data_IF_686781492658
#
_entry.id   IF_686781492658
#
_cell.length_a   1.000
_cell.length_b   1.000
_cell.length_c   1.000
_cell.angle_alpha   90.00
_cell.angle_beta   90.00
_cell.angle_gamma   90.00
#
_symmetry.space_group_name_H-M   'P 1'
#
loop_
_entity.id
_entity.type
_entity.pdbx_description
1 polymer ?
#
# COMPACT_ATOMS: atom_id res chain seq x y z
N UNK A 1 -11.77 -15.66 3.47
CA UNK A 1 -10.13 -15.42 4.65
C UNK A 1 -10.51 -14.16 4.72
N UNK A 2 -9.38 -13.90 5.40
CA UNK A 2 -9.18 -12.13 5.73
C UNK A 2 -7.83 -11.72 5.26
N UNK A 3 -8.12 -10.06 4.88
CA UNK A 3 -6.78 -9.69 4.35
C UNK A 3 -6.71 -8.48 5.62
N UNK A 4 -5.44 -8.45 5.95
CA UNK A 4 -5.12 -7.31 7.38
C UNK A 4 -5.38 -6.16 6.10
N UNK A 5 -5.74 -4.90 6.89
CA UNK A 5 -5.43 -3.58 6.56
C UNK A 5 -4.87 -2.24 7.29
N UNK A 6 -3.84 -2.19 7.10
CA UNK A 6 -3.11 -0.95 7.87
C UNK A 6 -4.74 0.65 7.54
N UNK A 7 -4.30 1.40 8.82
CA UNK A 7 -5.42 1.93 8.97
C UNK A 7 -5.30 3.61 8.89
N UNK A 8 -5.45 4.63 8.15
CA UNK A 8 -4.94 5.83 8.71
C UNK A 8 -5.34 6.87 9.70
N UNK A 9 -4.24 7.38 10.46
CA UNK A 9 -4.52 7.97 11.38
C UNK A 9 -4.68 9.23 11.42
N UNK A 10 -6.22 9.77 12.46
CA UNK A 10 -6.57 11.39 12.33
C UNK A 10 -6.71 11.45 14.14
N UNK A 11 -6.33 13.04 14.42
CA UNK A 11 -6.72 13.71 15.31
C UNK A 11 -7.82 14.63 15.02
N UNK A 12 -8.97 14.33 15.66
CA UNK A 12 -10.11 14.94 16.09
C UNK A 12 -9.48 16.12 16.79
N UNK A 13 -10.16 17.81 15.86
CA UNK A 13 -9.72 19.24 16.22
C UNK A 13 -10.74 19.41 17.27
N UNK A 14 -11.89 19.03 17.23
CA UNK A 14 -12.67 19.63 18.56
C UNK A 14 -12.64 19.08 19.74
N UNK A 15 -11.85 17.99 19.90
CA UNK A 15 -11.59 17.21 21.55
C UNK A 15 -10.26 16.23 21.37
N UNK A 16 -9.69 16.10 22.37
CA UNK A 16 -8.23 14.91 22.11
C UNK A 16 -8.77 13.91 21.96
N UNK A 17 -8.52 12.98 20.87
CA UNK A 17 -8.78 11.97 20.34
C UNK A 17 -8.23 11.45 19.29
N UNK A 18 -7.22 10.57 19.02
CA UNK A 18 -6.23 9.99 17.89
C UNK A 18 -7.71 8.50 17.53
N UNK A 19 -8.23 8.55 16.53
CA UNK A 19 -8.91 7.50 15.59
C UNK A 19 -8.11 6.58 14.80
N UNK A 20 -7.92 5.62 14.58
CA UNK A 20 -7.53 4.70 13.27
C UNK A 20 -9.36 4.50 12.48
N UNK A 21 -8.93 4.71 11.37
CA UNK A 21 -9.99 5.17 10.67
C UNK A 21 -9.21 4.42 9.10
N UNK A 22 -10.71 3.82 8.36
CA UNK A 22 -10.61 2.71 6.84
C UNK A 22 -11.37 3.82 6.07
N UNK A 23 -11.08 4.33 4.96
CA UNK A 23 -11.90 4.69 4.05
C UNK A 23 -13.24 3.96 3.87
N UNK A 24 -14.24 4.20 3.40
CA UNK A 24 -15.22 3.83 3.36
C UNK A 24 -15.27 2.77 1.70
N UNK A 25 -14.44 3.53 0.48
CA UNK A 25 -14.26 2.82 -0.57
C UNK A 25 -13.61 1.50 -0.35
N UNK A 26 -12.70 1.02 0.88
CA UNK A 26 -12.46 -0.35 1.01
C UNK A 26 -13.89 -1.27 1.00
N UNK A 27 -14.54 -0.56 2.09
CA UNK A 27 -16.03 -1.60 1.53
C UNK A 27 -16.07 -1.94 0.39
N UNK A 28 -16.54 -1.14 -0.69
CA UNK A 28 -16.58 -1.09 -1.75
C UNK A 28 -16.08 -1.81 -2.71
N UNK A 29 -14.41 -1.82 -2.23
CA UNK A 29 -13.86 -2.78 -3.17
C UNK A 29 -13.74 -4.35 -2.94
N UNK A 30 -13.96 -4.30 -1.37
CA UNK A 30 -14.09 -5.85 -0.87
C UNK A 30 -15.30 -6.48 -1.18
N UNK A 31 -16.40 -5.36 -2.01
CA UNK A 31 -17.49 -6.17 -1.90
C UNK A 31 -18.01 -6.27 -3.96
N UNK A 32 -16.79 -6.08 -4.49
CA UNK A 32 -16.86 -6.22 -5.71
C UNK A 32 -16.13 -7.63 -6.28
N UNK A 33 -16.37 -8.18 -7.39
CA UNK A 33 -16.05 -10.12 -7.90
C UNK A 33 -14.64 -10.26 -7.65
N UNK A 34 -13.81 -9.60 -7.52
CA UNK A 34 -12.27 -9.51 -7.54
C UNK A 34 -12.02 -9.75 -6.03
N UNK A 35 -12.64 -9.30 -5.16
CA UNK A 35 -12.05 -9.20 -3.58
C UNK A 35 -13.31 -10.25 -3.05
N UNK A 36 -14.45 -10.59 -3.50
CA UNK A 36 -15.58 -11.27 -3.25
C UNK A 36 -15.72 -12.88 -1.95
N UNK A 37 -14.03 -13.38 -2.18
CA UNK A 37 -13.47 -14.22 -1.33
C UNK A 37 -13.27 -13.54 -0.08
N UNK A 38 -12.61 -12.47 0.33
CA UNK A 38 -12.15 -12.17 1.22
C UNK A 38 -12.74 -11.02 2.15
N UNK A 39 -12.32 -10.60 3.05
CA UNK A 39 -12.98 -9.75 4.38
C UNK A 39 -11.93 -8.83 4.54
N UNK A 40 -12.21 -7.61 4.74
CA UNK A 40 -11.27 -6.72 5.38
C UNK A 40 -11.02 -6.78 6.39
N UNK A 41 -9.80 -6.66 7.34
CA UNK A 41 -9.58 -6.53 8.80
C UNK A 41 -8.84 -5.72 9.04
N UNK A 42 -9.41 -4.15 9.66
CA UNK A 42 -8.40 -3.57 9.95
C UNK A 42 -7.58 -3.79 11.09
N UNK A 43 -6.45 -3.53 10.94
CA UNK A 43 -5.42 -3.42 11.64
C UNK A 43 -5.17 -2.15 13.03
N UNK A 44 -5.33 -2.54 14.01
CA UNK A 44 -5.03 -1.87 15.19
C UNK A 44 -3.91 -1.39 15.39
N UNK A 45 -3.09 -0.21 15.63
CA UNK A 45 -1.69 0.45 15.77
C UNK A 45 -1.50 -0.08 17.44
N UNK A 46 -2.38 -0.14 18.31
CA UNK A 46 -2.27 -0.65 19.67
C UNK A 46 -2.30 -1.88 20.01
N UNK A 47 -2.11 -2.92 18.81
CA UNK A 47 -2.36 -4.29 18.91
C UNK A 47 -1.14 -4.94 18.11
N UNK A 48 -0.39 -5.59 18.96
CA UNK A 48 0.87 -6.45 18.37
C UNK A 48 0.48 -7.12 16.95
N UNK A 49 1.19 -7.12 15.95
CA UNK A 49 1.30 -7.58 14.89
C UNK A 49 1.24 -8.97 14.98
N UNK A 50 1.45 -9.75 15.64
CA UNK A 50 1.74 -11.45 16.20
C UNK A 50 0.27 -12.00 16.39
N UNK A 51 -0.37 -10.92 17.11
CA UNK A 51 -1.61 -11.80 16.69
C UNK A 51 -2.86 -11.64 15.73
N UNK A 52 -2.60 -10.68 15.11
CA UNK A 52 -2.94 -10.49 13.82
C UNK A 52 -2.28 -12.02 12.47
N UNK A 53 -1.22 -12.42 12.31
CA UNK A 53 -0.50 -13.11 11.55
C UNK A 53 -1.53 -14.23 11.34
N UNK A 54 -1.89 -15.07 11.95
CA UNK A 54 -2.30 -16.45 11.93
C UNK A 54 -4.12 -16.17 11.17
N UNK A 55 -4.58 -15.40 11.46
CA UNK A 55 -5.86 -15.01 10.99
C UNK A 55 -6.09 -14.32 9.59
N UNK A 56 -4.59 -13.87 9.15
CA UNK A 56 -4.60 -13.17 8.17
C UNK A 56 -3.94 -13.90 6.83
N UNK A 57 -4.84 -13.81 5.74
CA UNK A 57 -4.12 -14.18 4.58
C UNK A 57 -3.36 -13.50 3.66
N UNK A 58 -2.82 -12.14 4.11
CA UNK A 58 -2.47 -10.91 2.92
C UNK A 58 -2.77 -9.87 3.86
N UNK A 59 -1.62 -8.80 4.03
CA UNK A 59 -1.70 -7.70 4.26
C UNK A 59 -1.78 -6.81 3.36
N UNK A 60 -2.57 -5.47 3.27
CA UNK A 60 -2.67 -4.59 2.71
C UNK A 60 -1.74 -3.37 3.28
N UNK A 61 -0.90 -2.49 3.23
CA UNK A 61 -0.75 -1.14 4.32
C UNK A 61 -1.22 -0.17 2.62
N UNK A 62 -1.92 0.71 3.68
CA UNK A 62 -3.06 1.36 3.24
C UNK A 62 -2.14 2.51 3.03
N UNK A 63 -3.21 4.00 2.33
CA UNK A 63 -2.75 5.21 2.15
C UNK A 63 -2.94 6.00 3.01
N UNK A 64 -2.55 7.47 3.34
CA UNK A 64 -2.91 8.48 4.31
C UNK A 64 -1.34 8.83 4.72
N UNK A 65 -1.22 9.60 6.08
CA UNK A 65 -0.53 10.11 6.56
C UNK A 65 0.86 9.67 5.75
N UNK A 66 1.87 10.93 5.53
CA UNK A 66 2.94 11.02 5.24
C UNK A 66 4.05 9.90 5.84
N UNK A 67 5.23 9.34 5.49
CA UNK A 67 5.79 8.92 6.18
C UNK A 67 6.82 9.67 7.13
N UNK A 68 7.15 9.30 8.52
CA UNK A 68 7.79 10.37 9.39
C UNK A 68 9.07 11.09 8.72
N UNK A 69 9.74 10.39 7.92
CA UNK A 69 11.45 11.24 7.58
C UNK A 69 10.82 12.40 6.69
N UNK A 70 9.67 12.33 5.74
CA UNK A 70 9.46 12.87 4.76
C UNK A 70 8.22 13.97 5.74
N UNK A 71 7.63 13.93 6.74
CA UNK A 71 7.12 15.02 7.36
C UNK A 71 6.95 14.15 8.75
N UNK A 72 7.53 14.47 9.42
CA UNK A 72 7.75 14.26 11.35
C UNK A 72 6.81 14.99 11.95
N UNK A 73 5.95 13.59 12.34
CA UNK A 73 4.88 13.83 13.46
C UNK A 73 4.94 12.71 13.93
N UNK A 74 3.94 12.55 15.55
CA UNK A 74 3.76 11.59 16.33
C UNK A 74 2.94 10.23 15.69
N UNK A 75 2.24 10.58 14.84
CA UNK A 75 1.15 9.99 14.09
C UNK A 75 1.98 9.05 12.89
N UNK A 76 2.78 9.63 11.95
CA UNK A 76 3.16 9.14 11.27
C UNK A 76 4.67 8.65 11.44
N UNK A 77 5.03 8.75 12.50
CA UNK A 77 6.44 7.80 13.30
C UNK A 77 5.39 6.65 13.84
N UNK A 78 4.26 6.73 14.19
CA UNK A 78 3.53 5.46 14.86
C UNK A 78 3.37 4.35 13.94
N UNK A 79 2.67 4.88 12.50
CA UNK A 79 2.54 4.28 11.66
C UNK A 79 3.87 3.31 10.80
N UNK A 80 5.02 4.55 10.52
CA UNK A 80 6.14 3.78 9.92
C UNK A 80 6.54 2.71 10.82
N UNK A 81 6.46 3.21 12.32
CA UNK A 81 6.69 1.76 13.20
C UNK A 81 6.51 0.20 13.21
N UNK A 82 5.06 0.61 13.38
CA UNK A 82 3.93 -0.45 13.00
C UNK A 82 4.23 -1.73 11.99
N UNK A 83 4.10 -1.01 10.79
CA UNK A 83 3.86 -1.21 9.04
C UNK A 83 5.66 -1.59 9.23
N UNK A 84 6.43 -1.10 9.34
CA UNK A 84 7.94 -1.71 9.56
C UNK A 84 8.03 -3.29 10.04
N UNK A 85 7.26 -3.05 11.17
CA UNK A 85 7.49 -4.67 11.90
C UNK A 85 6.29 -5.45 11.02
N UNK A 86 5.54 -5.12 10.14
CA UNK A 86 5.11 -5.77 9.43
C UNK A 86 5.41 -6.27 8.53
N UNK A 87 6.28 -5.70 7.79
CA UNK A 87 7.40 -5.82 6.84
C UNK A 87 8.43 -7.16 6.95
N UNK A 88 8.82 -7.00 8.35
CA UNK A 88 9.87 -7.56 9.12
C UNK A 88 8.97 -9.12 9.88
N UNK A 89 7.51 -8.92 9.92
CA UNK A 89 7.06 -10.15 10.07
C UNK A 89 6.42 -11.26 8.81
N UNK A 90 6.32 -10.22 7.60
CA UNK A 90 6.21 -10.67 6.11
C UNK A 90 7.26 -11.90 6.06
N UNK A 91 8.53 -11.09 5.91
CA UNK A 91 9.68 -11.66 5.64
C UNK A 91 10.60 -13.05 6.39
N UNK A 92 9.47 -12.83 7.35
CA UNK A 92 9.57 -14.34 8.13
C UNK A 92 8.41 -15.76 7.74
N UNK A 93 7.29 -15.21 7.83
CA UNK A 93 6.06 -15.75 7.70
C UNK A 93 5.32 -15.98 6.33
N UNK A 94 6.13 -15.18 5.12
CA UNK A 94 5.90 -15.00 3.59
C UNK A 94 4.46 -15.07 3.55
N UNK A 95 3.37 -14.20 4.18
CA UNK A 95 2.05 -13.87 4.08
C UNK A 95 2.07 -12.54 2.99
N UNK A 96 1.29 -13.07 1.63
CA UNK A 96 1.53 -11.68 0.75
C UNK A 96 1.47 -10.18 1.48
N UNK A 97 1.88 -9.85 0.83
CA UNK A 97 2.16 -8.00 1.09
C UNK A 97 1.61 -6.94 -0.20
N UNK A 98 0.90 -6.72 0.31
CA UNK A 98 0.76 -5.20 -0.90
C UNK A 98 0.97 -3.63 -0.30
N UNK A 99 1.12 -2.84 -0.52
CA UNK A 99 1.21 -1.90 -0.66
C UNK A 99 0.66 -0.46 -0.99
N UNK A 100 -0.17 0.36 -0.67
CA UNK A 100 -1.16 1.06 -1.43
C UNK A 100 -0.74 2.70 -1.42
N UNK A 101 -0.09 3.53 -2.23
CA UNK A 101 0.37 4.61 -2.11
C UNK A 101 1.34 4.95 -1.13
N UNK A 102 1.00 5.49 0.08
CA UNK A 102 1.97 5.55 1.46
C UNK A 102 2.36 4.26 1.61
N UNK A 103 1.99 3.27 1.56
CA UNK A 103 1.93 2.02 2.19
C UNK A 103 3.14 1.42 0.89
N UNK A 104 3.16 1.61 0.02
CA UNK A 104 3.99 1.57 -1.16
C UNK A 104 5.23 2.80 -1.09
N UNK A 105 4.80 3.53 -0.40
CA UNK A 105 6.33 4.31 -0.05
C UNK A 105 6.90 3.99 0.99
N UNK A 106 6.31 3.29 2.42
CA UNK A 106 7.11 2.46 3.44
C UNK A 106 7.83 1.78 2.91
N UNK A 107 7.23 0.32 2.19
CA UNK A 107 7.53 -0.54 1.70
C UNK A 107 9.13 -0.23 0.81
N UNK A 108 9.09 0.46 -0.29
CA UNK A 108 9.92 1.00 -0.96
C UNK A 108 10.93 2.19 -0.05
N UNK A 109 10.70 2.78 1.30
CA UNK A 109 11.66 3.28 1.73
C UNK A 109 12.53 1.94 2.75
N UNK A 110 11.78 1.05 2.95
CA UNK A 110 12.68 0.23 3.71
C UNK A 110 13.57 -0.94 3.10
N UNK A 111 12.98 -0.76 1.99
CA UNK A 111 14.20 -1.56 0.91
C UNK A 111 15.33 -0.27 0.08
N UNK A 112 15.21 0.59 1.05
CA UNK A 112 16.53 1.44 0.26
C UNK A 112 16.19 2.40 -0.79
N UNK A 113 14.67 2.77 -1.04
CA UNK A 113 14.62 3.09 -2.66
C UNK A 113 14.75 5.12 -2.77
N UNK A 114 14.53 5.38 -3.14
CA UNK A 114 14.84 7.15 -3.06
C UNK A 114 13.07 7.70 -3.38
N UNK A 115 12.86 8.16 -2.63
CA UNK A 115 11.35 8.77 -2.27
C UNK A 115 11.85 10.61 -1.98
N UNK A 116 11.09 11.51 -2.85
CA UNK A 116 11.25 12.88 -3.01
C UNK A 116 10.07 13.52 -3.51
N UNK A 117 9.65 15.08 -2.79
CA UNK A 117 8.99 15.68 -3.16
C UNK A 117 8.49 15.65 -4.59
N UNK A 118 7.28 15.70 -5.54
CA UNK A 118 7.06 15.82 -6.71
C UNK A 118 5.78 16.42 -6.84
N UNK A 119 5.75 17.54 -7.77
CA UNK A 119 4.83 18.20 -8.11
C UNK A 119 3.90 17.41 -9.30
N UNK A 120 2.37 17.40 -9.23
CA UNK A 120 1.65 17.17 -10.22
C UNK A 120 0.86 15.69 -10.75
N UNK A 121 1.47 14.81 -9.11
CA UNK A 121 0.65 13.72 -9.14
C UNK A 121 -0.63 13.42 -8.05
N UNK A 122 -0.98 15.26 -8.22
CA UNK A 122 -2.46 15.27 -7.39
C UNK A 122 -3.76 15.07 -8.24
N UNK A 123 -3.71 14.41 -9.25
CA UNK A 123 -4.58 14.22 -10.42
C UNK A 123 -4.40 12.89 -10.90
N UNK A 124 -5.36 12.35 -11.68
CA UNK A 124 -5.54 11.38 -13.12
C UNK A 124 -4.61 11.74 -13.41
N UNK A 125 -3.53 10.76 -14.10
CA UNK A 125 -2.42 10.47 -15.16
C UNK A 125 -2.35 9.23 -15.57
N UNK A 126 -1.24 9.36 -16.47
CA UNK A 126 -1.12 8.33 -17.83
C UNK A 126 0.05 7.43 -16.65
N UNK A 127 0.06 6.38 -16.61
CA UNK A 127 0.64 5.25 -15.91
C UNK A 127 1.43 4.52 -17.41
N UNK A 128 2.59 3.82 -17.50
CA UNK A 128 2.70 3.31 -18.76
C UNK A 128 3.43 1.47 -17.67
N UNK A 129 2.70 0.22 -18.14
CA UNK A 129 2.95 -0.77 -17.69
C UNK A 129 3.06 -1.65 -19.40
N UNK A 130 4.23 -2.18 -19.37
CA UNK A 130 5.08 -2.80 -20.33
C UNK A 130 5.00 -2.03 -21.35
N UNK A 131 4.59 -2.30 -22.67
CA UNK A 131 3.45 -1.75 -24.22
C UNK A 131 2.45 -0.89 -23.74
N UNK A 132 1.48 -1.22 -22.93
CA UNK A 132 0.49 -0.54 -22.41
C UNK A 132 0.53 0.75 -21.76
N UNK A 133 -0.78 1.53 -22.07
CA UNK A 133 -0.49 2.72 -20.64
C UNK A 133 -2.41 2.48 -20.59
N UNK A 134 -2.39 3.30 -19.30
CA UNK A 134 -3.85 3.16 -18.76
C UNK A 134 -3.71 4.58 -17.97
N UNK A 135 -4.86 5.39 -17.86
CA UNK A 135 -5.57 6.17 -17.05
C UNK A 135 -5.32 6.05 -15.54
N UNK A 136 -4.85 6.27 -14.24
CA UNK A 136 -5.40 5.94 -12.85
C UNK A 136 -5.61 7.63 -12.26
N UNK A 137 -6.00 7.11 -11.33
CA UNK A 137 -6.09 8.57 -10.09
C UNK A 137 -4.62 8.71 -9.40
N UNK A 138 -4.50 9.63 -8.67
CA UNK A 138 -2.91 10.05 -7.84
C UNK A 138 -3.33 10.93 -6.97
N UNK A 139 -2.70 10.68 -5.73
CA UNK A 139 -3.00 11.57 -4.68
C UNK A 139 -1.69 11.69 -3.47
N UNK A 140 -0.44 11.80 -4.39
CA UNK A 140 0.45 11.67 -3.65
C UNK A 140 0.84 13.21 -3.61
N UNK A 141 1.96 13.32 -2.87
CA UNK A 141 3.01 14.76 -3.24
C UNK A 141 4.60 14.47 -3.20
N UNK A 142 4.55 13.24 -2.63
CA UNK A 142 5.73 12.40 -2.94
C UNK A 142 5.38 11.37 -3.92
N UNK A 143 7.18 11.08 -4.31
CA UNK A 143 7.43 9.72 -5.69
C UNK A 143 8.59 9.06 -5.58
N UNK A 144 7.90 7.89 -5.91
CA UNK A 144 9.47 7.08 -5.86
C UNK A 144 10.34 7.04 -7.15
N UNK A 145 11.48 7.65 -6.93
CA UNK A 145 12.43 8.27 -8.03
C UNK A 145 13.29 6.90 -8.30
N UNK A 146 13.51 6.12 -7.88
CA UNK A 146 14.30 5.04 -8.06
C UNK A 146 14.09 3.70 -6.83
N UNK A 147 14.16 2.71 -6.97
CA UNK A 147 14.14 1.66 -6.41
C UNK A 147 15.43 1.55 -5.36
N UNK A 148 15.38 0.89 -4.70
CA UNK A 148 16.82 0.08 -4.07
C UNK A 148 16.55 -1.78 -4.81
N UNK A 149 17.59 -2.18 -4.89
CA UNK A 149 18.39 -3.38 -5.66
C UNK A 149 17.65 -4.32 -5.42
N UNK A 150 16.84 -4.89 -4.80
CA UNK A 150 15.82 -5.77 -4.01
C UNK A 150 14.74 -5.84 -4.47
N UNK A 151 13.97 -4.41 -5.13
CA UNK A 151 13.20 -4.04 -5.59
C UNK A 151 13.42 -4.09 -7.46
N UNK A 152 11.87 -4.26 -8.06
CA UNK A 152 12.10 -3.83 -9.55
C UNK A 152 10.74 -3.92 -9.89
N UNK A 153 10.95 -2.73 -10.93
CA UNK A 153 9.44 -2.05 -11.29
C UNK A 153 9.20 -2.39 -12.23
N UNK A 154 7.82 -2.44 -12.16
CA UNK A 154 6.42 -2.74 -12.57
C UNK A 154 5.67 -1.46 -14.15
N UNK A 155 5.25 -0.51 -13.23
CA UNK A 155 4.91 0.66 -13.96
C UNK A 155 5.55 1.98 -13.75
N UNK A 156 5.47 2.88 -14.60
CA UNK A 156 6.01 4.36 -14.80
C UNK A 156 5.02 5.33 -14.89
N UNK A 157 4.95 6.28 -14.79
CA UNK A 157 4.69 7.34 -14.99
C UNK A 157 5.38 8.19 -16.08
N UNK A 158 4.82 9.15 -16.77
CA UNK A 158 5.44 10.11 -17.89
C UNK A 158 6.91 10.53 -17.40
N UNK A 159 6.80 11.57 -16.33
CA UNK A 159 8.26 11.51 -15.85
C UNK A 159 9.07 10.69 -15.09
N UNK A 160 8.89 9.14 -15.20
CA UNK A 160 9.79 7.96 -15.29
C UNK A 160 9.97 7.89 -13.31
N UNK A 161 8.87 8.32 -12.97
CA UNK A 161 8.40 8.42 -11.29
C UNK A 161 7.72 6.93 -11.30
N UNK A 162 8.38 5.67 -10.43
CA UNK A 162 7.95 4.52 -10.37
C UNK A 162 6.23 4.00 -9.63
N UNK A 163 5.54 3.86 -10.08
CA UNK A 163 4.43 4.11 -9.95
C UNK A 163 3.54 2.70 -9.59
N UNK A 164 4.29 1.17 -9.57
CA UNK A 164 4.35 0.15 -9.07
C UNK A 164 5.97 -1.21 -9.58
N UNK A 165 5.84 -1.52 -8.41
CA UNK A 165 6.91 -2.47 -8.24
C UNK A 165 6.57 -3.84 -7.66
N UNK A 166 7.30 -4.54 -7.77
CA UNK A 166 7.25 -6.06 -6.86
C UNK A 166 8.90 -6.05 -6.18
N UNK A 167 9.02 -7.14 -5.43
CA UNK A 167 10.49 -6.90 -4.80
C UNK A 167 10.29 -8.93 -5.99
N UNK A 168 11.91 -8.89 -5.73
CA UNK A 168 12.72 -9.57 -6.67
C UNK A 168 12.35 -11.44 -6.64
N UNK A 169 11.89 -11.23 -4.94
CA UNK A 169 12.13 -12.50 -4.53
C UNK A 169 11.07 -13.12 -3.46
N UNK A 170 10.09 -12.02 -2.89
CA UNK A 170 9.26 -11.74 -2.18
C UNK A 170 7.96 -11.47 -2.92
N UNK A 171 7.02 -12.09 -2.58
CA UNK A 171 5.79 -12.09 -2.72
C UNK A 171 4.82 -10.62 -1.81
N UNK A 172 5.96 -9.67 -2.19
CA UNK A 172 5.39 -8.40 -1.90
C UNK A 172 5.59 -7.16 -3.35
N UNK A 173 4.48 -6.26 -3.07
CA UNK A 173 4.23 -5.35 -4.28
C UNK A 173 3.93 -4.42 -3.69
N UNK A 174 4.20 -3.39 -4.35
CA UNK A 174 3.65 -1.69 -3.92
C UNK A 174 3.13 -1.28 -5.52
N UNK A 175 1.95 -0.42 -4.94
CA UNK A 175 1.25 0.35 -6.46
C UNK A 175 0.87 1.56 -6.05
N UNK A 176 1.61 2.74 -6.58
CA UNK A 176 1.15 4.73 -6.08
C UNK A 176 0.01 4.88 -6.03
N UNK A 177 -1.14 3.80 -6.97
CA UNK A 177 -2.57 4.35 -7.42
C UNK A 177 -3.27 4.36 -6.09
N UNK A 178 -4.81 4.62 -5.92
CA UNK A 178 -5.30 3.93 -4.53
C UNK A 178 -6.34 2.95 -5.56
N UNK A 179 -6.16 1.54 -5.53
CA UNK A 179 -7.18 0.16 -6.25
C UNK A 179 -8.37 0.56 -5.32
N UNK A 180 -8.44 1.67 -4.54
CA UNK A 180 -9.72 1.18 -3.46
C UNK A 180 -11.19 2.52 -4.39
N UNK A 181 -10.26 3.67 -5.02
CA UNK A 181 -11.15 4.82 -5.62
C UNK A 181 -11.46 4.21 -6.90
N UNK A 182 -12.24 5.40 -7.57
CA UNK A 182 -12.38 5.58 -8.93
C UNK A 182 -11.25 5.58 -9.98
N UNK A 183 -11.30 4.74 -11.29
CA UNK A 183 -10.20 4.54 -12.23
C UNK A 183 -9.17 3.44 -11.23
N UNK A 184 -8.74 3.20 -10.34
CA UNK A 184 -7.80 2.86 -9.59
C UNK A 184 -8.03 1.36 -10.03
N UNK A 185 -9.00 0.93 -10.88
CA UNK A 185 -9.04 -0.86 -11.40
C UNK A 185 -9.13 -0.71 -12.36
N UNK A 186 -8.69 -0.14 -13.11
CA UNK A 186 -8.53 0.43 -14.91
C UNK A 186 -7.39 -0.35 -15.85
N UNK A 187 -6.24 -0.83 -14.70
CA UNK A 187 -5.46 -2.24 -14.77
C UNK A 187 -5.51 -3.24 -13.58
N UNK A 188 -5.59 -3.71 -13.44
CA UNK A 188 -5.54 -5.27 -12.72
C UNK A 188 -4.62 -6.19 -12.67
N UNK A 189 -3.96 -6.34 -13.51
CA UNK A 189 -3.03 -7.15 -13.77
C UNK A 189 -2.00 -7.35 -12.54
N UNK A 190 -1.27 -6.45 -12.23
CA UNK A 190 -0.94 -6.63 -10.72
C UNK A 190 -1.09 -6.78 -9.51
N UNK A 191 -2.43 -6.85 -9.38
CA UNK A 191 -3.21 -7.04 -8.50
C UNK A 191 -3.58 -7.85 -8.18
N UNK A 192 -4.19 -8.78 -9.37
CA UNK A 192 -4.65 -10.40 -9.88
C UNK A 192 -3.24 -10.91 -9.26
N UNK A 193 -2.44 -11.03 -9.89
CA UNK A 193 -0.88 -11.46 -9.49
C UNK A 193 -0.68 -11.41 -7.87
N UNK A 194 -0.57 -10.73 -7.65
CA UNK A 194 -1.05 -10.30 -6.25
C UNK A 194 -2.09 -11.52 -5.59
N UNK A 195 -2.98 -11.39 -5.88
CA UNK A 195 -4.66 -11.98 -4.95
C UNK A 195 -4.11 -13.50 -5.57
N UNK A 196 -3.54 -13.85 -6.60
CA UNK A 196 -3.62 -15.44 -6.91
C UNK A 196 -2.52 -15.75 -5.72
N UNK A 197 -1.13 -15.59 -5.69
CA UNK A 197 -0.21 -15.78 -4.45
C UNK A 197 -1.23 -16.07 -3.26
N UNK A 198 -2.38 -15.44 -2.89
CA UNK A 198 -3.21 -15.73 -1.88
C UNK A 198 -3.61 -17.09 -1.88
N UNK A 199 -4.35 -17.30 -2.90
CA UNK A 199 -4.98 -18.49 -3.58
C UNK A 199 -4.40 -19.99 -3.16
N UNK A 200 -2.81 -19.76 -3.27
CA UNK A 200 -2.07 -21.12 -4.16
C UNK A 200 -1.34 -21.74 -2.52
N UNK A 201 -2.15 -20.84 -1.00
CA UNK A 201 -1.56 -21.28 0.22
C UNK A 201 -2.40 -22.35 0.53
N UNK A 202 -2.55 -23.43 0.26
CA UNK A 202 -3.49 -24.59 0.86
C UNK A 202 -2.60 -25.39 1.33
#
# INVERSE_FOLDING_TARGET
>A
MFIGITQRLICNESYYEERECLAKDWGELFNKDLFKNFIPLPLSYEIDFSRYKDLVKAVILSGGNDLNFLNPNAMSKKRDSYEIQVIEAYLKEKIPLLGICRGAQIIAHYFNSCISPYVNHVSKHEIFFLEEKFISNSFHNFAIARLGDELEPLCFAKDKTIEAFKHKYENIFGIMWHIEREDGLNNVQILKEWLDLIKEEK
#
